data_IF_170155499681
#
_entry.id   IF_170155499681
#
_cell.length_a   1.000
_cell.length_b   1.000
_cell.length_c   1.000
_cell.angle_alpha   90.00
_cell.angle_beta   90.00
_cell.angle_gamma   90.00
#
_symmetry.space_group_name_H-M   'P 1'
#
loop_
_entity.id
_entity.type
_entity.pdbx_description
1 polymer ?
#
# COMPACT_ATOMS: atom_id res chain seq x y z
N UNK A 1 4.29 -0.11 1.96
CA UNK A 1 4.74 1.29 1.62
C UNK A 1 5.56 1.17 3.04
N UNK A 2 6.73 2.09 3.07
CA UNK A 2 8.04 1.97 3.70
C UNK A 2 7.55 3.23 5.20
N UNK A 3 8.23 2.79 6.13
CA UNK A 3 7.59 3.05 7.62
C UNK A 3 7.52 4.65 7.53
N UNK A 4 8.33 5.44 7.07
CA UNK A 4 8.08 7.00 7.18
C UNK A 4 7.34 7.58 6.26
N UNK A 5 7.06 6.72 5.50
CA UNK A 5 5.08 7.18 4.56
C UNK A 5 3.93 7.11 4.94
N UNK A 6 4.13 5.34 5.80
CA UNK A 6 2.64 5.17 6.56
C UNK A 6 2.64 6.06 7.42
N UNK A 7 3.99 6.69 8.43
CA UNK A 7 3.76 7.44 9.56
C UNK A 7 2.96 8.99 8.71
N UNK A 8 3.81 9.21 8.16
CA UNK A 8 2.98 10.45 7.29
C UNK A 8 1.46 10.47 6.91
N UNK A 9 1.42 9.68 6.28
CA UNK A 9 0.36 9.81 5.41
C UNK A 9 -1.15 9.43 6.43
N UNK A 10 -0.44 8.47 7.55
CA UNK A 10 -1.70 8.22 8.69
C UNK A 10 -2.26 9.56 9.67
N UNK A 11 -0.84 10.47 9.86
CA UNK A 11 -0.66 11.37 10.83
C UNK A 11 -1.65 12.66 9.74
N UNK A 12 -2.00 12.24 8.28
CA UNK A 12 -2.75 13.34 7.58
C UNK A 12 -4.17 12.69 7.85
N UNK A 13 -4.43 11.76 8.24
CA UNK A 13 -5.35 10.89 8.69
C UNK A 13 -6.59 10.29 7.18
N UNK A 14 -7.42 9.87 7.45
CA UNK A 14 -8.27 8.79 6.45
C UNK A 14 -8.22 7.48 6.39
N UNK A 15 -6.98 6.93 6.91
CA UNK A 15 -6.99 4.93 6.97
C UNK A 15 -7.74 4.92 8.09
N UNK A 16 -7.99 3.55 7.80
CA UNK A 16 -8.20 2.71 9.21
C UNK A 16 -7.39 1.63 9.62
N UNK A 17 -6.23 1.27 8.13
CA UNK A 17 -4.92 0.46 8.37
C UNK A 17 -4.15 0.71 7.55
N UNK A 18 -2.91 0.72 7.82
CA UNK A 18 -1.24 0.50 6.70
C UNK A 18 -1.46 -0.64 6.54
N UNK A 19 -0.53 -1.63 5.43
CA UNK A 19 -0.03 -2.20 5.05
C UNK A 19 1.52 -2.23 4.64
N UNK A 20 2.55 -3.01 5.58
CA UNK A 20 3.98 -3.10 5.05
C UNK A 20 4.59 -2.86 3.65
N UNK A 21 5.48 -2.99 3.39
CA UNK A 21 6.14 -3.23 1.78
C UNK A 21 6.22 -5.16 2.33
N UNK A 22 6.11 -5.70 1.77
CA UNK A 22 6.02 -7.37 1.50
C UNK A 22 7.25 -7.68 1.81
N UNK A 23 7.46 -8.80 3.09
CA UNK A 23 8.68 -9.58 3.66
C UNK A 23 8.54 -10.91 2.96
N UNK A 24 9.66 -11.10 1.70
CA UNK A 24 9.92 -11.61 0.92
C UNK A 24 9.97 -13.33 1.54
N UNK A 25 9.35 -14.51 1.47
CA UNK A 25 10.01 -15.56 2.48
C UNK A 25 9.93 -16.72 1.28
N UNK A 26 11.50 -16.86 0.65
CA UNK A 26 11.81 -17.68 0.10
C UNK A 26 12.42 -19.25 0.16
N UNK A 27 13.48 -19.43 1.55
CA UNK A 27 13.82 -20.55 1.40
C UNK A 27 14.18 -20.75 3.22
N UNK A 28 14.00 -19.80 4.07
CA UNK A 28 13.90 -19.71 5.56
C UNK A 28 12.96 -19.36 6.30
N UNK A 29 13.09 -19.71 7.50
CA UNK A 29 12.32 -18.70 8.72
C UNK A 29 13.31 -17.46 8.94
N UNK A 30 12.59 -16.50 8.82
CA UNK A 30 13.16 -15.33 8.73
C UNK A 30 13.63 -14.72 10.50
N UNK A 31 14.31 -14.08 10.81
CA UNK A 31 14.52 -13.79 12.43
C UNK A 31 13.92 -12.48 12.69
N UNK A 32 13.56 -12.13 14.13
CA UNK A 32 12.68 -11.19 14.19
C UNK A 32 13.22 -10.02 13.51
N UNK A 33 14.11 -9.59 14.22
CA UNK A 33 14.88 -8.40 13.44
C UNK A 33 14.35 -7.94 11.98
N UNK A 34 14.24 -8.96 11.11
CA UNK A 34 13.55 -8.40 9.92
C UNK A 34 12.05 -7.73 9.79
N UNK A 35 11.45 -8.57 10.44
CA UNK A 35 10.01 -7.95 10.80
C UNK A 35 10.00 -6.46 11.38
N UNK A 36 10.99 -6.46 12.80
CA UNK A 36 11.06 -5.43 13.24
C UNK A 36 12.30 -3.96 12.43
N UNK A 37 12.70 -4.40 11.41
CA UNK A 37 13.42 -3.47 10.33
C UNK A 37 12.17 -2.88 9.48
N UNK A 38 11.78 -3.51 8.67
CA UNK A 38 9.78 -3.25 7.60
C UNK A 38 9.00 -3.18 8.51
N UNK A 39 8.36 -3.37 9.72
CA UNK A 39 8.07 -2.80 10.21
C UNK A 39 8.08 -2.43 11.66
N UNK A 40 8.78 -1.17 12.00
CA UNK A 40 9.26 -0.41 13.03
C UNK A 40 7.86 -0.58 14.24
N UNK A 41 7.04 -0.54 13.71
CA UNK A 41 5.26 -0.26 14.66
C UNK A 41 5.52 -1.36 15.29
N UNK A 42 5.72 -2.80 15.26
CA UNK A 42 5.82 -3.80 16.05
C UNK A 42 6.35 -3.20 17.31
N UNK A 43 7.05 -2.23 17.67
CA UNK A 43 7.52 -1.65 18.91
C UNK A 43 6.49 -1.18 19.51
N UNK A 44 5.47 -0.70 19.08
CA UNK A 44 4.13 0.18 19.49
C UNK A 44 3.19 -0.32 19.22
N UNK A 45 2.93 -1.55 19.63
CA UNK A 45 1.97 -2.35 19.33
C UNK A 45 1.15 -2.74 17.60
N UNK A 46 2.04 -2.39 17.05
CA UNK A 46 1.91 -2.91 15.54
C UNK A 46 0.98 -1.23 14.73
N UNK A 47 1.14 -0.27 15.71
CA UNK A 47 0.91 0.96 15.21
C UNK A 47 1.27 1.82 14.47
N UNK A 48 1.30 3.19 13.93
CA UNK A 48 1.53 3.87 13.79
C UNK A 48 1.59 4.97 15.05
N UNK A 49 1.99 6.21 14.75
CA UNK A 49 2.03 7.39 16.08
C UNK A 49 0.81 7.96 15.74
N UNK A 50 -0.15 8.14 14.86
CA UNK A 50 -1.49 7.97 14.73
C UNK A 50 -2.41 7.21 15.31
N UNK A 51 -2.30 6.02 15.74
CA UNK A 51 -2.65 4.73 16.64
C UNK A 51 -3.13 4.03 15.01
N UNK A 52 -2.95 4.14 13.96
CA UNK A 52 -3.15 3.41 12.76
C UNK A 52 -3.02 2.42 12.61
N UNK A 53 -3.45 1.24 13.04
CA UNK A 53 -3.08 -0.41 12.78
C UNK A 53 -1.97 -0.85 11.47
N UNK A 54 -0.99 -1.55 11.41
CA UNK A 54 -0.46 -1.46 10.02
C UNK A 54 0.01 -3.75 10.50
N UNK A 55 -0.29 -4.09 9.10
CA UNK A 55 -0.59 -5.45 8.79
C UNK A 55 0.82 -6.09 8.02
N UNK A 56 1.49 -6.77 8.66
CA UNK A 56 2.57 -7.38 8.44
C UNK A 56 2.39 -7.71 7.00
N UNK A 57 2.84 -7.46 6.00
CA UNK A 57 2.86 -8.27 4.46
C UNK A 57 4.00 -9.35 4.26
N UNK A 58 3.62 -10.41 3.95
CA UNK A 58 4.16 -11.79 3.60
C UNK A 58 4.43 -12.05 2.40
N UNK A 59 5.04 -12.90 1.77
CA UNK A 59 4.82 -12.75 0.19
C UNK A 59 6.25 -13.83 0.06
N UNK A 60 5.57 -15.32 -0.35
CA UNK A 60 6.30 -16.21 -0.47
C UNK A 60 5.14 -17.39 -1.52
N UNK A 61 5.70 -18.38 -1.49
CA UNK A 61 5.04 -19.95 -2.51
C UNK A 61 5.05 -21.08 -1.82
N UNK A 62 6.13 -21.46 -0.58
CA UNK A 62 5.64 -22.35 0.32
C UNK A 62 4.87 -22.38 1.52
N UNK A 63 3.98 -23.18 1.75
CA UNK A 63 2.94 -22.89 2.47
C UNK A 63 3.53 -23.39 4.00
N UNK A 64 4.93 -24.00 4.01
CA UNK A 64 5.35 -24.36 5.76
C UNK A 64 5.87 -23.22 5.73
N UNK A 65 6.85 -22.61 4.95
CA UNK A 65 7.71 -21.40 5.21
C UNK A 65 6.83 -20.34 5.18
N UNK A 66 5.62 -19.83 4.96
CA UNK A 66 4.79 -18.81 4.93
C UNK A 66 3.96 -18.95 6.41
N UNK A 67 3.40 -19.98 6.93
CA UNK A 67 3.22 -20.41 8.33
C UNK A 67 4.16 -20.13 9.30
N UNK A 68 5.36 -21.15 9.28
CA UNK A 68 6.22 -20.52 10.09
C UNK A 68 6.59 -18.74 10.65
N UNK A 69 6.75 -18.34 9.04
CA UNK A 69 6.93 -17.00 9.55
C UNK A 69 5.79 -16.07 10.02
N UNK A 70 4.45 -16.51 9.27
CA UNK A 70 2.82 -15.60 9.94
C UNK A 70 3.30 -15.56 11.22
N UNK A 71 3.45 -16.76 11.79
CA UNK A 71 3.66 -17.31 13.56
C UNK A 71 4.26 -16.47 14.41
N UNK A 72 5.49 -16.07 13.41
CA UNK A 72 6.77 -15.01 14.25
C UNK A 72 5.70 -13.95 14.10
N UNK A 73 5.58 -12.99 13.28
CA UNK A 73 4.60 -12.47 13.21
C UNK A 73 3.55 -11.74 14.33
N UNK A 74 2.71 -12.94 13.88
CA UNK A 74 1.64 -12.64 15.49
C UNK A 74 2.32 -12.85 16.27
N UNK A 75 3.54 -13.59 16.99
CA UNK A 75 3.85 -13.71 18.24
C UNK A 75 4.84 -12.49 18.35
N UNK A 76 5.18 -11.31 17.40
CA UNK A 76 5.38 -9.86 17.60
C UNK A 76 4.55 -8.75 17.71
N UNK A 77 3.31 -9.44 18.16
CA UNK A 77 2.03 -8.57 18.05
C UNK A 77 1.49 -7.62 17.01
N UNK A 78 1.55 -8.21 15.57
CA UNK A 78 1.18 -7.53 14.73
C UNK A 78 -0.50 -7.73 14.84
N UNK A 79 -0.93 -6.36 14.67
CA UNK A 79 -2.35 -6.48 14.27
C UNK A 79 -3.22 -7.67 13.47
N UNK A 80 -2.40 -7.94 12.39
CA UNK A 80 -2.78 -8.64 11.35
C UNK A 80 -1.94 -8.84 10.54
N UNK A 81 -1.95 -9.73 9.67
CA UNK A 81 -0.97 -10.19 8.87
C UNK A 81 -1.55 -10.26 7.06
N UNK A 82 -0.89 -10.06 6.08
CA UNK A 82 -1.56 -9.31 4.85
C UNK A 82 -0.78 -10.69 3.67
N UNK A 83 -1.17 -11.35 2.73
CA UNK A 83 -0.59 -12.27 1.95
C UNK A 83 -0.78 -11.40 0.79
N UNK A 84 0.35 -11.61 -0.04
CA UNK A 84 0.43 -10.73 -0.99
C UNK A 84 0.85 -11.99 -2.38
N UNK A 85 -0.35 -12.38 -3.22
CA UNK A 85 -0.26 -13.07 -4.56
C UNK A 85 -0.58 -12.14 -5.91
N UNK A 86 -0.56 -10.34 -5.75
CA UNK A 86 -0.49 -9.82 -6.54
C UNK A 86 0.63 -8.97 -7.40
N UNK A 87 1.90 -9.71 -6.68
CA UNK A 87 2.99 -8.47 -7.30
C UNK A 87 3.59 -9.15 -8.38
N UNK A 88 3.91 -8.04 -9.90
CA UNK A 88 3.53 -8.33 -10.91
C UNK A 88 5.81 -8.54 -11.06
N UNK A 89 6.57 -8.27 -10.12
CA UNK A 89 7.77 -8.17 -10.38
C UNK A 89 8.41 -9.21 -10.94
N UNK A 90 8.88 -8.70 -12.07
CA UNK A 90 9.71 -10.17 -12.69
C UNK A 90 10.23 -11.47 -11.75
N UNK A 91 11.33 -10.51 -10.72
CA UNK A 91 12.12 -11.41 -10.05
C UNK A 91 11.22 -12.11 -8.99
N UNK A 92 9.87 -11.51 -8.53
CA UNK A 92 9.20 -12.43 -8.12
C UNK A 92 8.42 -13.55 -8.65
N UNK A 93 8.44 -13.53 -9.90
CA UNK A 93 7.69 -14.09 -10.56
C UNK A 93 8.41 -16.03 -10.71
N UNK A 94 9.68 -15.03 -11.31
CA UNK A 94 10.75 -16.57 -11.58
C UNK A 94 11.03 -17.02 -10.19
N UNK A 95 10.50 -16.87 -9.17
CA UNK A 95 10.96 -17.47 -8.28
C UNK A 95 9.29 -18.12 -7.52
N UNK A 96 8.22 -18.24 -8.72
CA UNK A 96 6.93 -18.92 -8.24
C UNK A 96 6.22 -18.41 -7.30
N UNK A 97 6.42 -16.54 -6.98
CA UNK A 97 5.71 -16.11 -5.75
C UNK A 97 5.05 -15.06 -6.83
N UNK A 98 4.30 -14.21 -5.95
CA UNK A 98 3.15 -13.16 -6.13
C UNK A 98 2.25 -13.33 -7.42
N UNK A 99 2.45 -12.95 -8.08
CA UNK A 99 1.01 -12.78 -9.58
C UNK A 99 1.39 -14.45 -9.98
N UNK A 100 2.11 -15.19 -10.24
CA UNK A 100 2.57 -16.53 -10.59
C UNK A 100 1.69 -17.12 -10.43
N UNK A 101 1.11 -17.38 -8.45
CA UNK A 101 0.16 -17.92 -8.10
C UNK A 101 -1.33 -17.97 -7.97
N UNK A 102 -1.43 -16.62 -8.98
CA UNK A 102 -2.75 -16.67 -9.56
C UNK A 102 -3.20 -17.59 -10.77
N UNK A 103 -2.29 -18.33 -10.96
CA UNK A 103 -1.82 -19.64 -12.09
C UNK A 103 -2.66 -21.05 -11.46
N UNK A 104 -2.39 -20.84 -9.95
CA UNK A 104 -2.45 -22.48 -9.51
C UNK A 104 -3.66 -21.91 -7.82
N UNK A 105 -4.54 -21.58 -7.90
CA UNK A 105 -5.72 -21.11 -7.48
C UNK A 105 -5.69 -22.22 -5.95
N UNK A 106 -5.39 -23.60 -6.38
CA UNK A 106 -5.30 -24.27 -4.74
C UNK A 106 -4.44 -24.12 -4.01
N UNK A 107 -2.88 -23.70 -5.13
CA UNK A 107 -1.73 -23.31 -4.24
C UNK A 107 -2.17 -21.85 -3.04
N UNK A 108 -2.69 -20.71 -3.21
CA UNK A 108 -3.15 -20.05 -2.73
C UNK A 108 -4.33 -20.03 -1.37
N UNK A 109 -4.36 -21.52 -1.70
CA UNK A 109 -5.50 -22.15 -0.55
C UNK A 109 -4.46 -22.89 0.55
N UNK A 110 -3.55 -23.55 0.08
CA UNK A 110 -2.53 -24.08 0.90
C UNK A 110 -1.97 -23.07 1.38
N UNK A 111 -1.64 -22.47 0.66
CA UNK A 111 -0.83 -20.99 2.11
C UNK A 111 -1.56 -20.40 2.91
N UNK A 112 -2.68 -20.24 2.46
CA UNK A 112 -3.77 -18.84 3.19
C UNK A 112 -4.18 -20.06 4.38
N UNK A 113 -4.66 -21.35 4.13
CA UNK A 113 -4.71 -22.47 5.29
C UNK A 113 -3.77 -22.64 6.13
N UNK A 114 -2.45 -22.39 5.81
CA UNK A 114 -1.15 -22.99 6.54
C UNK A 114 -1.17 -21.91 7.01
N UNK A 115 -1.23 -20.73 6.84
CA UNK A 115 -0.82 -19.67 7.54
C UNK A 115 -1.72 -19.55 8.87
N UNK A 116 -3.49 -19.56 7.78
CA UNK A 116 -4.91 -19.62 9.14
C UNK A 116 -4.37 -20.61 10.54
N UNK A 117 -3.27 -21.59 9.84
CA UNK A 117 -4.11 -22.90 11.01
C UNK A 117 -2.62 -22.49 12.19
N UNK A 118 -1.64 -21.63 11.70
CA UNK A 118 -0.12 -21.41 12.24
C UNK A 118 -0.29 -20.22 13.50
N UNK A 119 -1.43 -19.50 13.22
CA UNK A 119 -1.41 -18.17 13.68
C UNK A 119 -2.88 -18.27 14.50
N UNK A 120 -3.02 -17.31 15.64
CA UNK A 120 -4.27 -17.28 16.45
C UNK A 120 -5.00 -16.82 15.99
N UNK A 121 -6.50 -16.94 16.62
CA UNK A 121 -7.75 -17.12 15.76
C UNK A 121 -8.36 -15.62 15.49
N UNK A 122 -7.79 -15.03 16.94
CA UNK A 122 -7.80 -13.28 16.85
C UNK A 122 -6.84 -12.55 16.08
N UNK A 123 -6.28 -13.42 15.17
CA UNK A 123 -4.97 -12.38 14.90
C UNK A 123 -6.15 -12.45 13.03
N UNK A 124 -6.26 -11.57 12.74
CA UNK A 124 -6.91 -11.08 10.87
C UNK A 124 -5.94 -11.68 10.28
N UNK A 125 -6.30 -12.43 9.36
CA UNK A 125 -4.99 -12.84 8.30
C UNK A 125 -6.28 -12.25 6.64
N UNK A 126 -5.71 -11.54 6.32
CA UNK A 126 -5.93 -11.13 4.54
C UNK A 126 -5.03 -11.69 3.55
N UNK A 127 -5.11 -11.24 2.20
CA UNK A 127 -5.14 -11.87 0.93
C UNK A 127 -5.28 -10.45 -0.13
N UNK A 128 -4.51 -10.42 -0.84
CA UNK A 128 -4.18 -9.57 -1.90
C UNK A 128 -4.05 -10.38 -3.22
N UNK A 129 -4.98 -9.94 -4.04
CA UNK A 129 -5.08 -10.93 -5.34
C UNK A 129 -5.15 -9.68 -6.76
N UNK A 130 -4.96 -10.27 -7.77
CA UNK A 130 -5.09 -9.93 -9.09
C UNK A 130 -6.41 -10.32 -9.48
N UNK A 131 -7.28 -10.03 -10.71
CA UNK A 131 -8.44 -10.55 -11.33
C UNK A 131 -7.60 -11.93 -12.10
N UNK A 132 -6.51 -12.07 -12.30
CA UNK A 132 -5.54 -13.33 -12.80
C UNK A 132 -4.52 -13.01 -13.03
N UNK A 133 -3.74 -13.77 -13.75
CA UNK A 133 -2.45 -13.79 -14.10
C UNK A 133 -2.60 -13.01 -15.77
N UNK A 134 -3.34 -14.33 -16.22
CA UNK A 134 -2.96 -13.06 -18.20
C UNK A 134 -4.30 -12.97 -18.45
N UNK A 135 -5.20 -13.15 -17.91
CA UNK A 135 -6.61 -13.08 -18.12
C UNK A 135 -7.20 -12.66 -16.58
N UNK A 136 -8.89 -12.66 -16.96
CA UNK A 136 -10.05 -12.94 -16.11
C UNK A 136 -10.47 -14.26 -15.80
N UNK A 137 -10.34 -15.47 -16.53
CA UNK A 137 -11.27 -16.63 -16.59
C UNK A 137 -11.39 -17.07 -15.27
N UNK A 138 -10.23 -17.05 -14.79
CA UNK A 138 -10.00 -17.96 -13.27
C UNK A 138 -10.10 -17.49 -12.41
N UNK A 139 -10.79 -15.67 -12.08
CA UNK A 139 -11.36 -14.96 -10.92
C UNK A 139 -12.19 -15.37 -10.20
N UNK A 140 -13.04 -16.05 -10.41
CA UNK A 140 -14.21 -16.58 -9.18
C UNK A 140 -13.45 -17.67 -8.55
N UNK A 141 -12.53 -19.05 -9.29
CA UNK A 141 -11.64 -19.26 -8.72
C UNK A 141 -10.62 -19.10 -7.49
N UNK A 142 -9.89 -18.36 -8.38
CA UNK A 142 -8.99 -17.31 -7.17
C UNK A 142 -9.96 -16.93 -6.04
N UNK A 143 -10.67 -16.26 -6.22
CA UNK A 143 -11.69 -15.51 -5.38
C UNK A 143 -12.02 -16.97 -3.92
N UNK A 144 -12.48 -18.32 -4.53
CA UNK A 144 -13.26 -19.09 -4.24
C UNK A 144 -12.37 -19.66 -2.91
N UNK A 145 -11.03 -20.14 -3.59
CA UNK A 145 -10.14 -20.51 -2.79
C UNK A 145 -9.33 -19.76 -1.84
N UNK A 146 -9.52 -18.75 -2.23
CA UNK A 146 -9.20 -17.55 -1.39
C UNK A 146 -9.60 -17.75 -0.23
N UNK A 147 -11.42 -17.85 -0.28
CA UNK A 147 -12.10 -17.41 0.79
C UNK A 147 -12.14 -18.47 1.64
N UNK A 148 -12.30 -19.50 0.80
CA UNK A 148 -12.41 -21.04 1.30
C UNK A 148 -11.05 -21.69 2.51
N UNK A 149 -10.11 -20.93 2.25
CA UNK A 149 -9.05 -20.81 3.16
C UNK A 149 -9.20 -20.33 5.08
N UNK A 150 -10.22 -19.53 4.68
CA UNK A 150 -10.87 -19.04 6.26
C UNK A 150 -9.74 -17.47 6.60
N UNK A 151 -9.41 -16.81 5.50
CA UNK A 151 -8.96 -15.59 5.98
C UNK A 151 -9.75 -14.41 5.79
N UNK A 152 -9.72 -13.61 6.53
CA UNK A 152 -10.86 -12.44 7.01
C UNK A 152 -11.12 -11.99 6.14
N UNK A 153 -10.57 -10.80 4.70
CA UNK A 153 -10.69 -10.01 3.88
C UNK A 153 -9.78 -10.53 2.86
N UNK A 154 -10.64 -10.48 1.45
CA UNK A 154 -9.92 -10.37 0.39
C UNK A 154 -9.93 -9.32 -0.57
N UNK A 155 -8.64 -8.62 -0.67
CA UNK A 155 -8.39 -7.07 -1.44
C UNK A 155 -8.25 -7.65 -2.86
N UNK A 156 -8.23 -7.05 -3.87
CA UNK A 156 -8.70 -7.71 -5.74
C UNK A 156 -8.14 -6.09 -5.78
N UNK A 157 -7.15 -6.41 -6.52
CA UNK A 157 -6.81 -5.03 -7.77
C UNK A 157 -7.20 -5.67 -8.83
N UNK A 158 -7.98 -5.00 -9.62
CA UNK A 158 -9.04 -4.78 -10.32
C UNK A 158 -8.63 -4.80 -11.87
N UNK A 159 -7.49 -5.78 -11.79
CA UNK A 159 -6.71 -5.65 -13.03
C UNK A 159 -6.18 -6.97 -12.69
N UNK A 160 -6.02 -7.88 -14.66
CA UNK A 160 -4.66 -9.16 -14.47
C UNK A 160 -2.97 -8.75 -14.38
N UNK A 161 -2.37 -9.18 -14.01
CA UNK A 161 -1.00 -9.08 -13.83
C UNK A 161 -0.72 -8.61 -15.65
N UNK A 162 -1.03 -9.00 -16.50
CA UNK A 162 -0.73 -8.89 -17.75
C UNK A 162 -1.00 -7.42 -18.27
N UNK A 163 -2.04 -6.84 -17.82
CA UNK A 163 -2.48 -5.32 -17.50
C UNK A 163 -1.98 -4.53 -16.70
N UNK A 164 -0.81 -5.13 -16.01
CA UNK A 164 -0.02 -4.31 -14.76
C UNK A 164 -0.94 -2.91 -14.10
N UNK A 165 -0.63 -1.76 -14.67
CA UNK A 165 -1.08 -0.48 -14.17
C UNK A 165 -2.03 0.21 -15.70
N UNK A 166 -1.86 -0.48 -16.20
CA UNK A 166 -2.20 0.67 -17.25
C UNK A 166 -4.05 0.56 -17.23
N UNK A 167 -4.63 2.24 -17.73
CA UNK A 167 -6.36 2.43 -17.34
C UNK A 167 -6.62 1.26 -18.10
N UNK A 168 -8.11 1.16 -18.43
CA UNK A 168 -8.95 1.25 -17.10
C UNK A 168 -8.94 0.09 -15.87
N UNK A 169 -9.11 -0.02 -14.70
CA UNK A 169 -9.49 -1.03 -13.50
C UNK A 169 -10.77 -1.28 -13.89
N UNK A 170 -10.82 -2.68 -13.72
CA UNK A 170 -12.10 -3.42 -14.14
C UNK A 170 -13.11 -3.69 -12.81
N UNK A 171 -13.38 -2.57 -12.08
CA UNK A 171 -14.13 -2.49 -11.28
C UNK A 171 -15.66 -3.13 -10.88
N UNK A 172 -16.03 -3.70 -12.10
CA UNK A 172 -17.68 -4.17 -12.23
C UNK A 172 -17.24 -5.64 -12.36
N UNK A 173 -16.00 -6.39 -12.34
CA UNK A 173 -15.52 -7.32 -12.13
C UNK A 173 -15.79 -7.77 -11.05
N UNK A 174 -15.37 -7.36 -10.10
CA UNK A 174 -15.42 -7.24 -8.59
C UNK A 174 -16.77 -7.42 -7.92
N UNK A 175 -18.22 -6.66 -8.59
CA UNK A 175 -18.96 -6.88 -8.09
C UNK A 175 -19.75 -8.99 -8.90
N UNK A 176 -19.07 -9.72 -9.12
CA UNK A 176 -19.43 -10.59 -9.65
C UNK A 176 -19.03 -11.52 -7.79
N UNK A 177 -18.18 -11.42 -7.19
CA UNK A 177 -17.95 -11.62 -6.07
C UNK A 177 -18.00 -11.21 -4.25
N UNK A 178 -18.80 -9.65 -4.96
CA UNK A 178 -18.30 -8.94 -3.53
C UNK A 178 -20.00 -9.06 -2.72
N UNK A 179 -21.29 -9.73 -3.49
CA UNK A 179 -22.33 -9.68 -2.76
C UNK A 179 -22.17 -10.94 -2.28
N UNK A 180 -21.47 -12.19 -2.25
CA UNK A 180 -22.07 -13.42 -2.27
C UNK A 180 -21.24 -14.60 -1.38
N UNK A 181 -19.70 -13.59 -0.83
CA UNK A 181 -18.90 -14.36 -0.35
C UNK A 181 -18.23 -14.67 0.81
N UNK A 182 -19.71 -13.78 2.19
CA UNK A 182 -19.31 -14.13 3.70
C UNK A 182 -18.13 -13.03 4.05
N UNK A 183 -17.24 -12.69 3.08
CA UNK A 183 -16.02 -11.80 4.15
C UNK A 183 -16.14 -10.77 3.09
N UNK A 184 -15.82 -9.58 3.44
CA UNK A 184 -15.59 -7.86 3.29
C UNK A 184 -14.12 -8.32 2.02
N UNK A 185 -15.30 -7.54 0.49
CA UNK A 185 -14.24 -7.93 -0.78
C UNK A 185 -13.67 -6.20 -0.68
N UNK A 186 -12.55 -6.04 -0.85
CA UNK A 186 -11.77 -4.63 -0.37
C UNK A 186 -11.06 -4.50 -2.34
N UNK A 187 -12.01 -3.26 -3.02
CA UNK A 187 -11.53 -2.86 -4.29
C UNK A 187 -10.44 -1.80 -4.12
N UNK A 188 -9.46 -2.49 -5.15
CA UNK A 188 -8.00 -1.63 -5.15
C UNK A 188 -7.87 -1.28 -6.78
N UNK A 189 -7.30 -0.36 -7.32
CA UNK A 189 -7.08 0.48 -8.46
C UNK A 189 -7.85 1.23 -9.02
N UNK A 190 -7.04 2.24 -9.51
CA UNK A 190 -7.38 3.68 -10.21
C UNK A 190 -8.36 4.32 -9.42
N UNK A 191 -7.99 4.63 -8.14
CA UNK A 191 -8.58 5.70 -6.89
C UNK A 191 -7.90 6.83 -7.10
N UNK A 192 -7.97 8.13 -7.65
CA UNK A 192 -7.43 9.10 -7.55
C UNK A 192 -8.64 10.18 -6.97
N UNK A 193 -9.19 10.04 -7.05
CA UNK A 193 -10.30 11.22 -6.06
C UNK A 193 -11.55 10.40 -5.40
N UNK A 194 -12.30 11.24 -4.60
CA UNK A 194 -13.51 11.06 -4.28
C UNK A 194 -14.29 10.69 -5.12
N UNK A 195 -14.80 11.20 -6.14
CA UNK A 195 -15.36 10.68 -7.03
C UNK A 195 -15.11 9.29 -7.87
N UNK A 196 -13.74 9.03 -7.64
CA UNK A 196 -13.46 7.59 -8.62
C UNK A 196 -13.79 6.84 -7.27
N UNK A 197 -13.89 6.96 -6.36
CA UNK A 197 -14.35 5.77 -5.16
C UNK A 197 -15.49 5.52 -5.55
N UNK A 198 -16.64 6.97 -5.53
CA UNK A 198 -17.43 6.50 -5.62
C UNK A 198 -18.32 5.78 -6.62
N UNK A 199 -17.55 5.80 -8.23
CA UNK A 199 -17.72 5.10 -9.18
C UNK A 199 -17.21 3.30 -8.81
N UNK A 200 -16.14 3.35 -8.16
CA UNK A 200 -15.85 2.40 -7.91
C UNK A 200 -16.65 1.32 -6.68
N UNK A 201 -17.15 1.88 -6.19
CA UNK A 201 -18.76 1.57 -5.34
C UNK A 201 -19.48 1.26 -5.87
N UNK A 202 -19.97 1.98 -6.65
CA UNK A 202 -21.27 1.65 -7.57
C UNK A 202 -21.02 0.56 -8.70
N UNK A 203 -19.80 0.34 -9.34
CA UNK A 203 -19.23 -0.45 -10.32
C UNK A 203 -19.10 -2.28 -9.99
N UNK A 204 -18.37 -1.94 -8.56
CA UNK A 204 -17.84 -3.20 -7.13
C UNK A 204 -18.65 -3.75 -6.78
N UNK A 205 -19.79 -2.38 -5.96
CA UNK A 205 -20.76 -3.17 -5.11
C UNK A 205 -19.78 -3.50 -3.82
N UNK A 206 -18.80 -2.75 -3.58
CA UNK A 206 -17.52 -2.99 -2.57
C UNK A 206 -18.31 -1.51 -1.22
N UNK A 207 -17.46 -1.84 -0.17
CA UNK A 207 -18.25 -0.80 0.99
C UNK A 207 -16.12 -0.61 1.50
N UNK A 208 -15.67 -1.34 1.08
CA UNK A 208 -13.91 -1.05 1.62
C UNK A 208 -13.23 -0.94 0.51
N UNK A 209 -11.85 -0.33 0.49
CA UNK A 209 -11.41 0.42 -0.81
C UNK A 209 -9.52 0.52 -0.38
N UNK A 210 -8.72 -0.22 -0.93
CA UNK A 210 -7.36 0.15 -0.66
C UNK A 210 -7.32 1.30 -1.75
N UNK A 211 -6.33 2.41 -0.98
CA UNK A 211 -5.95 3.22 -1.73
C UNK A 211 -4.18 2.78 -2.01
N UNK A 212 -3.50 3.07 -2.90
CA UNK A 212 -2.34 2.58 -3.66
C UNK A 212 -1.69 4.08 -3.60
N UNK A 213 -1.65 4.69 -5.56
CA UNK A 213 -0.73 5.52 -5.99
C UNK A 213 -1.56 7.04 -5.43
N UNK A 214 -2.65 6.98 -5.75
CA UNK A 214 -3.35 8.07 -5.50
C UNK A 214 -3.37 8.82 -4.17
N UNK A 215 -3.19 7.81 -2.81
CA UNK A 215 -2.59 8.72 -1.79
C UNK A 215 -0.95 8.87 -2.04
N UNK A 216 -0.51 8.89 -2.59
CA UNK A 216 0.96 8.91 -3.12
C UNK A 216 0.67 10.48 -3.68
N UNK A 217 0.05 10.63 -4.95
CA UNK A 217 -0.21 11.80 -5.67
C UNK A 217 -0.83 13.04 -4.85
N UNK A 218 -1.20 12.42 -3.93
CA UNK A 218 -2.88 13.33 -3.28
C UNK A 218 -2.50 13.01 -1.64
N UNK A 219 -1.63 13.75 -0.98
CA UNK A 219 -1.65 13.14 0.39
C UNK A 219 -2.46 12.86 1.27
N UNK A 220 -3.34 14.07 1.15
CA UNK A 220 -4.76 14.06 1.67
C UNK A 220 -6.18 13.29 1.44
N UNK A 221 -5.60 12.36 0.52
CA UNK A 221 -7.05 11.50 -0.49
C UNK A 221 -7.62 10.88 0.48
N UNK A 222 -7.52 10.41 1.38
CA UNK A 222 -7.68 9.60 2.61
C UNK A 222 -8.92 10.54 3.46
N UNK A 223 -8.20 11.29 3.60
CA UNK A 223 -9.11 12.71 4.54
C UNK A 223 -9.69 12.96 4.04
N UNK A 224 -9.38 13.75 2.19
CA UNK A 224 -10.49 14.09 1.44
C UNK A 224 -11.77 13.30 1.09
N UNK A 225 -11.56 12.37 0.64
CA UNK A 225 -12.64 10.52 1.03
C UNK A 225 -13.49 10.40 1.87
N UNK A 226 -13.13 10.90 3.21
CA UNK A 226 -13.89 10.08 4.75
C UNK A 226 -14.55 12.04 4.63
N UNK A 227 -14.43 13.18 4.46
CA UNK A 227 -14.92 14.44 4.42
C UNK A 227 -16.41 14.31 3.41
N UNK A 228 -15.93 13.86 1.97
CA UNK A 228 -16.87 13.79 0.61
C UNK A 228 -17.59 12.72 1.25
N UNK A 229 -17.56 11.60 1.98
CA UNK A 229 -18.87 10.81 2.23
C UNK A 229 -19.22 11.33 3.52
N UNK A 230 -19.01 11.92 4.16
CA UNK A 230 -19.54 13.02 4.96
C UNK A 230 -20.31 14.46 4.97
N UNK A 231 -20.31 14.35 3.32
CA UNK A 231 -20.91 15.51 2.79
C UNK A 231 -20.07 17.37 3.23
N UNK A 232 -19.29 17.02 3.82
CA UNK A 232 -17.95 18.13 4.53
C UNK A 232 -17.24 18.52 4.06
N UNK A 233 -17.10 20.11 3.81
CA UNK A 233 -16.30 20.69 2.43
C UNK A 233 -14.93 20.28 3.47
N UNK A 234 -13.91 19.98 2.55
CA UNK A 234 -12.57 19.68 2.53
C UNK A 234 -11.98 20.84 1.25
N UNK A 235 -10.80 21.91 1.99
CA UNK A 235 -9.92 22.26 0.91
C UNK A 235 -8.90 21.26 0.37
N UNK A 236 -8.36 20.98 -0.74
CA UNK A 236 -7.44 20.06 -1.35
C UNK A 236 -5.89 20.81 -0.24
N UNK A 237 -4.98 20.05 -0.08
CA UNK A 237 -3.79 20.23 0.22
C UNK A 237 -3.39 21.21 -0.51
N UNK A 238 -2.66 21.77 -0.23
CA UNK A 238 -2.10 23.28 -0.78
C UNK A 238 -0.97 22.64 -1.24
N UNK A 239 0.55 23.30 -2.10
CA UNK A 239 1.40 22.97 -2.58
C UNK A 239 2.31 23.65 -1.77
N UNK A 240 2.49 24.57 -0.84
CA UNK A 240 2.98 25.12 0.61
C UNK A 240 2.94 24.08 1.86
N UNK A 241 1.67 23.91 1.77
CA UNK A 241 1.79 22.38 2.44
C UNK A 241 2.23 20.89 2.39
N UNK A 242 2.45 20.53 0.96
CA UNK A 242 3.20 19.40 0.52
C UNK A 242 4.57 19.88 0.23
N UNK A 243 5.09 20.93 0.60
CA UNK A 243 6.16 21.32 -0.20
C UNK A 243 6.77 20.86 1.91
N UNK A 244 5.88 21.76 2.79
CA UNK A 244 6.59 21.48 4.05
C UNK A 244 6.69 19.76 4.72
N UNK A 245 5.68 18.72 3.72
CA UNK A 245 5.81 17.26 4.00
C UNK A 245 6.84 16.79 3.55
N UNK A 246 7.11 17.49 2.32
CA UNK A 246 8.88 16.38 1.63
C UNK A 246 9.83 17.13 2.75
N UNK A 247 9.62 17.77 3.60
CA UNK A 247 10.92 18.41 4.38
C UNK A 247 11.10 17.64 5.23
N UNK A 248 9.93 17.38 5.71
CA UNK A 248 9.53 16.44 7.35
C UNK A 248 9.87 14.94 6.93
N UNK A 249 9.64 14.61 5.76
CA UNK A 249 10.20 13.18 4.99
C UNK A 249 11.10 13.15 4.68
N UNK A 250 11.94 13.78 4.34
CA UNK A 250 13.51 14.16 4.20
C UNK A 250 14.34 13.55 5.30
N UNK A 251 14.15 14.65 6.17
CA UNK A 251 14.19 14.47 7.48
C UNK A 251 14.14 13.09 8.37
N UNK A 252 13.07 12.78 8.32
CA UNK A 252 12.27 11.54 8.98
C UNK A 252 13.37 10.47 8.09
N UNK A 253 13.68 10.49 6.71
CA UNK A 253 14.02 9.15 6.42
C UNK A 253 15.75 9.20 6.78
N UNK A 254 16.25 10.91 6.49
CA UNK A 254 17.55 10.72 7.23
C UNK A 254 17.94 10.40 8.49
N UNK A 255 17.06 10.94 9.79
CA UNK A 255 17.55 10.42 10.92
C UNK A 255 16.91 8.55 10.81
N UNK A 256 16.50 7.64 10.06
CA UNK A 256 16.13 6.68 9.87
C UNK A 256 16.86 5.88 9.11
N UNK A 257 17.68 6.32 8.44
CA UNK A 257 18.46 5.51 7.44
C UNK A 257 19.95 6.78 7.25
N UNK A 258 21.17 6.36 6.96
CA UNK A 258 22.14 7.57 6.74
C UNK A 258 21.68 8.12 5.55
N UNK A 259 21.58 10.15 5.97
CA UNK A 259 20.91 10.17 5.41
C UNK A 259 21.08 10.76 4.05
N UNK A 260 22.34 10.46 3.45
CA UNK A 260 22.76 9.82 1.57
C UNK A 260 21.35 9.01 1.11
N UNK A 261 20.68 8.55 1.80
CA UNK A 261 19.87 7.51 1.30
C UNK A 261 18.75 8.14 1.37
N UNK A 262 18.27 8.98 2.27
CA UNK A 262 16.66 9.86 1.94
C UNK A 262 16.79 10.58 0.90
N UNK A 263 17.11 10.89 -0.07
CA UNK A 263 17.53 11.44 -1.85
C UNK A 263 16.58 10.72 -2.55
N UNK A 264 16.75 9.28 -2.15
CA UNK A 264 15.91 8.44 -3.21
C UNK A 264 14.64 8.51 -3.31
N UNK A 265 14.22 8.14 -2.16
CA UNK A 265 12.64 8.23 -1.65
C UNK A 265 12.08 9.68 -1.70
N UNK A 266 12.63 10.43 -1.17
CA UNK A 266 12.13 11.88 -2.15
C UNK A 266 11.84 11.92 -3.70
N UNK A 267 12.55 11.68 -3.81
CA UNK A 267 12.96 12.03 -5.42
C UNK A 267 11.60 11.02 -6.14
N UNK A 268 11.36 9.87 -5.50
CA UNK A 268 10.21 8.79 -6.28
C UNK A 268 8.86 9.27 -5.76
N UNK A 269 9.10 10.15 -4.37
CA UNK A 269 7.70 10.76 -4.41
C UNK A 269 7.23 11.81 -4.86
N UNK A 270 8.17 12.76 -5.46
CA UNK A 270 7.93 13.60 -6.19
C UNK A 270 7.68 13.18 -7.84
N UNK A 271 7.75 12.12 -8.32
CA UNK A 271 7.90 11.35 -9.52
C UNK A 271 5.72 11.25 -9.43
N UNK A 272 5.38 11.17 -8.09
CA UNK A 272 4.04 10.63 -7.70
C UNK A 272 3.19 11.72 -7.61
N UNK A 273 3.84 12.78 -6.48
CA UNK A 273 3.46 14.25 -6.35
C UNK A 273 2.63 14.94 -8.06
N UNK A 274 3.72 15.22 -8.87
CA UNK A 274 3.87 15.85 -9.97
C UNK A 274 2.13 15.25 -10.39
N UNK A 275 2.09 14.26 -10.58
CA UNK A 275 0.49 14.25 -11.42
C UNK A 275 -0.55 14.97 -10.67
N UNK A 276 -0.65 15.21 -9.53
CA UNK A 276 -1.42 16.27 -8.78
C UNK A 276 -1.15 17.66 -8.32
N UNK A 277 0.34 18.13 -8.55
CA UNK A 277 0.73 18.90 -8.56
C UNK A 277 2.14 19.57 -9.12
N UNK A 278 1.86 20.89 -10.13
CA UNK A 278 2.79 20.95 -11.20
C UNK A 278 4.54 21.46 -10.45
N UNK A 279 4.21 22.23 -9.31
CA UNK A 279 5.23 22.40 -9.23
C UNK A 279 6.52 21.27 -8.30
N UNK A 280 5.49 20.04 -8.23
CA UNK A 280 6.31 18.94 -7.85
C UNK A 280 7.35 18.63 -9.05
N UNK A 281 6.63 18.83 -10.79
CA UNK A 281 7.25 18.34 -11.74
C UNK A 281 8.36 19.40 -12.01
N UNK A 282 8.09 21.14 -11.42
CA UNK A 282 9.67 22.32 -11.30
C UNK A 282 10.66 21.75 -10.73
N UNK A 283 9.92 21.21 -9.19
CA UNK A 283 11.08 20.49 -8.00
C UNK A 283 11.76 19.59 -8.65
N UNK A 284 11.02 18.36 -8.88
CA UNK A 284 12.19 16.92 -9.32
C UNK A 284 13.19 17.33 -10.62
N UNK A 285 12.89 18.50 -11.86
CA UNK A 285 13.29 18.80 -12.70
C UNK A 285 14.94 19.48 -12.52
N UNK A 286 14.25 20.22 -10.81
CA UNK A 286 15.57 21.00 -10.28
C UNK A 286 16.25 19.94 -9.53
N UNK A 287 15.87 19.04 -8.67
CA UNK A 287 16.65 18.29 -7.41
C UNK A 287 16.92 16.64 -7.85
N UNK A 288 16.61 16.42 -9.39
CA UNK A 288 16.90 15.04 -9.90
C UNK A 288 18.55 14.59 -10.08
N UNK A 289 19.32 15.06 -10.50
CA UNK A 289 20.62 15.12 -10.75
C UNK A 289 20.98 15.48 -9.13
N UNK A 290 20.71 15.81 -7.67
CA UNK A 290 21.21 16.36 -6.44
C UNK A 290 21.71 15.01 -5.89
N UNK A 291 23.50 14.52 -5.72
CA UNK A 291 23.37 13.56 -4.70
C UNK A 291 23.68 13.87 -3.39
N UNK A 292 23.95 15.46 -3.03
CA UNK A 292 24.20 15.68 -1.59
C UNK A 292 23.30 16.09 -0.52
N UNK A 293 23.17 15.81 0.35
CA UNK A 293 21.54 16.23 1.16
C UNK A 293 21.71 17.38 1.65
N UNK A 294 22.83 18.06 1.43
CA UNK A 294 22.23 19.85 2.29
C UNK A 294 21.72 20.36 0.88
N UNK A 295 22.65 20.08 -0.25
CA UNK A 295 21.95 20.56 -1.34
C UNK A 295 20.22 20.40 -1.97
N UNK A 296 20.20 19.08 -1.83
CA UNK A 296 18.53 18.78 -1.06
C UNK A 296 18.24 19.42 -0.39
N UNK A 297 18.08 19.47 0.82
CA UNK A 297 17.40 20.48 1.75
C UNK A 297 17.43 21.66 1.24
N UNK A 298 18.78 22.56 0.79
CA UNK A 298 18.70 23.93 0.06
C UNK A 298 17.26 24.31 -0.48
N UNK A 299 16.98 23.20 -1.71
CA UNK A 299 16.19 22.81 -2.49
C UNK A 299 14.77 22.99 -2.23
N UNK A 300 14.51 21.86 -1.20
CA UNK A 300 12.85 22.31 -0.48
C UNK A 300 13.02 23.18 0.73
N UNK A 301 14.12 23.81 0.83
CA UNK A 301 13.44 25.28 1.67
C UNK A 301 13.15 26.24 0.64
N UNK A 302 13.95 26.42 -0.49
CA UNK A 302 13.65 27.35 -1.37
C UNK A 302 12.12 27.02 -1.92
N UNK A 303 11.73 25.97 -1.88
CA UNK A 303 10.32 25.50 -2.81
C UNK A 303 9.12 26.25 -1.70
N UNK A 304 9.60 26.42 -0.39
CA UNK A 304 8.57 26.98 0.67
C UNK A 304 8.44 28.46 0.70
N UNK A 305 9.51 28.66 0.19
CA UNK A 305 9.67 30.30 0.45
C UNK A 305 8.83 31.15 -0.97
N UNK A 306 9.09 30.22 -2.57
CA UNK A 306 8.35 31.02 -2.97
C UNK A 306 7.15 31.86 -2.86
N UNK A 307 6.51 31.81 -1.83
CA UNK A 307 5.07 32.26 -1.63
C UNK A 307 5.05 33.73 -1.21
N UNK A 308 6.56 34.53 -1.05
CA UNK A 308 6.58 35.55 -0.73
C UNK A 308 6.25 36.48 -2.04
N UNK A 309 6.51 36.69 -2.86
CA UNK A 309 6.46 37.30 -4.48
C UNK A 309 6.07 37.36 -4.81
N UNK A 310 4.58 36.16 -4.64
CA UNK A 310 4.07 35.81 -5.78
C UNK A 310 2.50 36.93 -5.22
N UNK A 311 2.24 37.04 -4.30
CA UNK A 311 1.26 37.73 -3.20
C UNK A 311 1.39 39.24 -3.12
N UNK A 312 1.94 39.73 -4.05
CA UNK A 312 2.75 41.09 -3.59
C UNK A 312 2.68 41.78 -5.33
N UNK A 313 2.22 41.13 -6.06
CA UNK A 313 1.95 41.62 -7.58
C UNK A 313 0.42 41.77 -8.25
#
# INVERSE_FOLDING_TARGET
MESVMREMLTAIGGYERCVTEFVRVSSTVLPPKVFHRLCPELKNEGRTASGTPVYVQLLGSDPALMAANAKIVAKLGAPGIDLNFGCPAKTVNKSRGGATLLKTPELIFDICKAVRDATPVDTPITAKVRLGFDDDSQFADIADYAIKSGINELTVHARTKVQAYRPPAHWSQLGTISNHRGIPIIANGEIWTPSDLDRCREQSGCDAFMLARGALCRPDLGRAIKAHAESVPVNPMSWPEVAELLIQFFEANGARYDRKYSINPLKQWLVYLQYCYPQAAALFAQVKRIRDPDDMMCALLGATQKRAISAAA
#
